data_IF_659771698667
#
_entry.id   IF_659771698667
#
_cell.length_a   1.000
_cell.length_b   1.000
_cell.length_c   1.000
_cell.angle_alpha   90.00
_cell.angle_beta   90.00
_cell.angle_gamma   90.00
#
_symmetry.space_group_name_H-M   'P 1'
#
loop_
_entity.id
_entity.type
_entity.pdbx_description
1 polymer ?
#
# COMPACT_ATOMS: atom_id res chain seq x y z
N UNK A 1 24.96 -13.21 28.02
CA UNK A 1 24.76 -11.65 27.47
C UNK A 1 25.17 -11.19 25.85
N UNK A 2 25.47 -11.86 25.08
CA UNK A 2 26.08 -11.76 24.29
C UNK A 2 24.98 -11.51 22.73
N UNK A 3 24.25 -12.80 22.77
CA UNK A 3 23.08 -12.48 21.60
C UNK A 3 22.12 -11.53 21.94
N UNK A 4 22.21 -11.30 22.86
CA UNK A 4 20.34 -10.09 23.15
C UNK A 4 21.23 -8.50 22.87
N UNK A 5 22.48 -8.38 22.54
CA UNK A 5 23.25 -7.08 22.27
C UNK A 5 23.20 -6.88 20.55
N UNK A 6 23.12 -8.21 20.03
CA UNK A 6 23.25 -8.46 18.49
C UNK A 6 21.91 -8.01 18.29
N UNK A 7 21.05 -8.61 18.87
CA UNK A 7 19.71 -8.82 18.67
C UNK A 7 19.38 -7.16 18.57
N UNK A 8 19.60 -6.33 19.75
CA UNK A 8 19.10 -4.93 20.19
C UNK A 8 19.69 -4.13 18.64
N UNK A 9 20.82 -3.97 18.18
CA UNK A 9 21.31 -3.66 16.93
C UNK A 9 21.23 -3.71 15.72
N UNK A 10 20.67 -5.46 15.57
CA UNK A 10 19.55 -5.32 14.31
C UNK A 10 18.25 -5.01 14.34
N UNK A 11 17.75 -4.58 15.05
CA UNK A 11 16.35 -3.65 15.99
C UNK A 11 16.79 -2.20 15.25
N UNK A 12 17.45 -1.81 16.26
CA UNK A 12 17.80 -0.44 15.82
C UNK A 12 18.63 0.25 14.80
N UNK A 13 18.74 -1.08 13.66
CA UNK A 13 19.11 -0.69 12.09
C UNK A 13 18.03 -0.99 11.22
N UNK A 14 17.02 -1.62 11.69
CA UNK A 14 15.90 -2.03 10.82
C UNK A 14 14.53 -0.39 11.09
N UNK A 15 14.89 -0.31 12.53
CA UNK A 15 14.10 1.42 12.43
C UNK A 15 14.68 2.27 11.86
N UNK A 16 15.93 2.38 11.60
CA UNK A 16 16.55 3.34 11.00
C UNK A 16 16.74 3.24 9.07
N UNK A 17 16.31 2.46 8.80
CA UNK A 17 15.89 2.17 7.60
C UNK A 17 14.26 2.09 7.18
N UNK A 18 13.76 1.66 8.06
CA UNK A 18 11.70 1.74 7.49
C UNK A 18 11.48 3.81 8.24
N UNK A 19 12.38 4.29 9.05
CA UNK A 19 12.32 5.59 8.71
C UNK A 19 12.73 6.30 7.86
N UNK A 20 14.17 5.71 6.88
CA UNK A 20 14.97 6.30 5.75
C UNK A 20 13.67 6.00 4.42
N UNK A 21 12.83 5.04 4.87
CA UNK A 21 11.94 4.80 3.48
C UNK A 21 10.60 5.30 3.47
N UNK A 22 10.41 5.85 5.24
CA UNK A 22 9.15 6.80 5.43
C UNK A 22 9.32 8.06 5.04
N UNK A 23 11.12 8.80 5.32
CA UNK A 23 10.80 9.75 5.03
C UNK A 23 11.07 10.20 2.89
N UNK A 24 11.74 9.20 2.68
CA UNK A 24 11.73 9.17 1.29
C UNK A 24 10.14 9.08 0.28
N UNK A 25 9.36 8.03 1.21
CA UNK A 25 7.58 8.15 0.65
C UNK A 25 7.47 9.55 0.80
N UNK A 26 7.49 10.21 2.42
CA UNK A 26 7.14 11.44 2.26
C UNK A 26 7.52 12.65 1.23
N UNK A 27 8.57 12.42 0.91
CA UNK A 27 9.10 13.42 -0.23
C UNK A 27 8.40 13.31 -1.62
N UNK A 28 8.96 12.02 -1.82
CA UNK A 28 8.43 11.30 -3.27
C UNK A 28 6.69 12.16 -3.37
N UNK A 29 6.31 11.50 -2.29
CA UNK A 29 4.59 11.40 -2.31
C UNK A 29 4.37 12.92 -1.98
N UNK A 30 5.18 14.14 -1.85
CA UNK A 30 4.78 15.41 -1.50
C UNK A 30 3.94 16.05 -2.30
N UNK A 31 2.88 16.90 -1.91
CA UNK A 31 2.65 17.21 -1.02
C UNK A 31 0.79 16.50 -0.19
N UNK A 32 1.18 14.85 -0.56
CA UNK A 32 0.06 14.10 -0.21
C UNK A 32 0.05 13.63 1.50
N UNK A 33 0.84 13.62 2.46
CA UNK A 33 0.58 13.63 3.46
C UNK A 33 -0.12 14.93 4.30
N UNK A 34 0.23 16.11 3.30
CA UNK A 34 -0.85 17.39 3.93
C UNK A 34 -2.32 17.00 3.54
N UNK A 35 -3.25 16.33 2.92
CA UNK A 35 -3.75 15.96 2.20
C UNK A 35 -4.58 14.78 2.38
N UNK A 36 -4.29 14.06 3.77
CA UNK A 36 -4.12 12.61 3.43
C UNK A 36 -5.91 12.53 3.44
N UNK A 37 -7.20 13.45 4.12
CA UNK A 37 -8.41 13.30 3.65
C UNK A 37 -9.29 14.15 2.91
N UNK A 38 -8.32 14.26 1.92
CA UNK A 38 -8.83 15.80 1.04
C UNK A 38 -8.67 15.30 -0.02
N UNK A 39 -7.80 14.63 -0.53
CA UNK A 39 -7.41 14.28 -2.12
C UNK A 39 -6.89 13.26 -2.03
N UNK A 40 -6.88 12.68 -3.07
CA UNK A 40 -6.06 11.31 -4.12
C UNK A 40 -5.03 11.53 -4.93
N UNK A 41 -4.14 10.76 -4.83
CA UNK A 41 -2.94 11.10 -6.18
C UNK A 41 -3.60 10.11 -7.76
N UNK A 42 -3.53 10.78 -8.96
CA UNK A 42 -4.16 10.48 -10.02
C UNK A 42 -4.83 11.55 -10.91
N UNK A 43 -4.88 11.05 -12.04
CA UNK A 43 -6.22 12.08 -12.79
C UNK A 43 -7.44 12.84 -12.03
N UNK A 44 -8.15 13.06 -12.73
CA UNK A 44 -9.78 13.95 -12.19
C UNK A 44 -10.70 12.71 -12.88
N UNK A 45 -11.24 12.11 -12.20
CA UNK A 45 -12.49 11.00 -12.41
C UNK A 45 -11.29 9.99 -13.39
N UNK A 46 -10.15 9.30 -12.60
CA UNK A 46 -9.96 8.57 -13.69
C UNK A 46 -9.91 6.79 -12.71
N UNK A 47 -9.41 5.99 -12.99
CA UNK A 47 -9.44 4.45 -11.74
C UNK A 47 -9.01 4.85 -10.03
N UNK A 48 -8.81 5.84 -10.21
CA UNK A 48 -8.92 6.14 -8.69
C UNK A 48 -10.13 6.34 -7.57
N UNK A 49 -10.65 6.89 -8.33
CA UNK A 49 -12.68 7.19 -7.92
C UNK A 49 -12.90 5.85 -7.90
N UNK A 50 -12.79 4.82 -9.02
CA UNK A 50 -13.47 3.26 -8.87
C UNK A 50 -12.91 3.04 -7.35
N UNK A 51 -11.71 2.94 -6.82
CA UNK A 51 -10.76 2.79 -5.85
C UNK A 51 -11.19 2.84 -4.81
N UNK A 52 -11.23 4.30 -4.74
CA UNK A 52 -11.55 5.17 -3.82
C UNK A 52 -13.58 4.42 -3.35
N UNK A 53 -14.36 4.64 -4.18
CA UNK A 53 -15.94 3.93 -4.59
C UNK A 53 -15.77 2.92 -4.04
N UNK A 54 -14.69 1.74 -4.48
CA UNK A 54 -14.79 0.36 -3.56
C UNK A 54 -14.18 -0.07 -2.62
N UNK A 55 -13.28 0.97 -1.74
CA UNK A 55 -13.27 1.02 -0.40
C UNK A 55 -14.13 1.64 0.71
N UNK A 56 -15.02 2.29 -0.23
CA UNK A 56 -15.92 2.82 0.36
C UNK A 56 -17.31 2.16 0.23
N UNK A 57 -17.54 1.54 -0.70
CA UNK A 57 -18.47 0.58 -0.85
C UNK A 57 -18.29 -0.70 0.28
N UNK A 58 -17.44 -1.31 0.26
CA UNK A 58 -16.78 -2.53 1.05
C UNK A 58 -17.42 -2.09 2.61
N UNK A 59 -17.06 -1.00 2.92
CA UNK A 59 -17.63 -0.21 4.23
C UNK A 59 -18.95 -0.21 4.51
N UNK A 60 -19.70 0.19 3.09
CA UNK A 60 -21.28 0.64 3.28
C UNK A 60 -21.95 -0.05 3.70
N UNK A 61 -21.75 -1.16 2.61
CA UNK A 61 -22.44 -2.84 2.55
C UNK A 61 -22.34 -3.97 3.98
N UNK A 62 -20.91 -3.24 4.16
CA UNK A 62 -20.54 -4.48 5.32
C UNK A 62 -21.16 -3.87 6.75
N UNK A 63 -20.71 -2.64 6.75
CA UNK A 63 -21.02 -1.96 8.22
C UNK A 63 -22.15 -0.94 8.70
N UNK A 64 -22.85 -0.22 7.09
CA UNK A 64 -24.10 0.59 7.21
C UNK A 64 -24.97 -0.27 6.70
N UNK A 65 -24.78 -1.45 6.00
CA UNK A 65 -25.97 -1.86 5.19
C UNK A 65 -26.19 -3.17 5.63
N UNK A 66 -25.50 -4.09 6.09
CA UNK A 66 -25.19 -5.14 6.72
C UNK A 66 -25.70 -6.66 5.15
N UNK A 67 -25.07 -6.03 3.79
CA UNK A 67 -25.37 -7.01 2.60
C UNK A 67 -24.19 -7.17 2.42
N UNK A 68 -23.97 -8.55 1.44
CA UNK A 68 -23.17 -8.42 0.50
C UNK A 68 -21.97 -7.23 -0.05
N UNK A 69 -21.15 -7.04 0.16
CA UNK A 69 -19.82 -6.13 -0.80
C UNK A 69 -19.71 -6.60 -2.48
N UNK A 70 -19.95 -7.91 -2.40
CA UNK A 70 -20.14 -8.27 -3.96
C UNK A 70 -21.36 -8.22 -5.17
N UNK A 71 -22.31 -7.30 -4.74
CA UNK A 71 -23.03 -6.93 -5.40
C UNK A 71 -23.42 -5.45 -5.17
N UNK A 72 -23.35 -4.71 -6.15
CA UNK A 72 -23.06 -3.25 -6.06
C UNK A 72 -24.86 -2.64 -7.28
N UNK A 73 -25.82 -2.34 -5.99
CA UNK A 73 -27.35 -2.48 -7.01
C UNK A 73 -27.24 -0.75 -7.60
N UNK A 74 -26.16 0.56 -7.36
CA UNK A 74 -26.54 1.25 -8.30
C UNK A 74 -25.48 1.36 -9.47
N UNK A 75 -24.66 0.61 -9.66
CA UNK A 75 -24.08 0.45 -10.59
C UNK A 75 -24.88 -0.43 -12.06
N UNK A 76 -24.87 0.32 -13.12
CA UNK A 76 -25.49 -0.30 -14.18
C UNK A 76 -27.12 -0.18 -13.41
N UNK A 77 -27.40 0.50 -12.77
CA UNK A 77 -29.07 0.56 -12.77
C UNK A 77 -30.36 0.49 -13.70
N UNK A 78 -31.04 -0.31 -13.93
CA UNK A 78 -31.50 -1.45 -12.50
C UNK A 78 -31.35 -2.54 -12.23
N UNK A 79 -30.43 -3.13 -13.05
CA UNK A 79 -30.04 -4.18 -12.47
C UNK A 79 -28.86 -4.78 -11.78
N UNK A 80 -27.94 -3.01 -11.64
CA UNK A 80 -26.96 -3.83 -10.42
C UNK A 80 -25.62 -4.40 -11.31
N UNK A 81 -24.53 -4.72 -10.41
CA UNK A 81 -23.70 -5.30 -10.59
C UNK A 81 -22.73 -6.00 -9.96
N UNK A 82 -22.69 -7.31 -10.27
CA UNK A 82 -21.99 -8.37 -9.44
C UNK A 82 -20.31 -7.51 -9.42
N UNK A 83 -19.69 -7.38 -8.06
CA UNK A 83 -18.32 -7.08 -8.08
C UNK A 83 -17.68 -8.38 -8.26
N UNK A 84 -17.95 -9.40 -7.85
CA UNK A 84 -17.18 -10.15 -8.25
C UNK A 84 -16.61 -10.52 -9.81
N UNK A 85 -17.20 -10.23 -10.57
CA UNK A 85 -16.69 -10.56 -11.88
C UNK A 85 -16.24 -9.31 -12.65
N UNK A 86 -15.75 -8.11 -11.37
CA UNK A 86 -14.65 -7.17 -11.68
C UNK A 86 -13.49 -7.94 -10.39
N UNK A 87 -12.84 -6.31 -10.83
CA UNK A 87 -11.69 -6.13 -10.37
C UNK A 87 -11.67 -6.00 -8.83
N UNK A 88 -11.20 -6.80 -7.86
CA UNK A 88 -11.78 -6.75 -5.86
C UNK A 88 -10.96 -6.16 -5.34
N UNK A 89 -9.85 -5.74 -5.80
CA UNK A 89 -8.40 -5.56 -4.30
C UNK A 89 -8.92 -5.86 -3.51
N UNK A 90 -8.83 -7.23 -2.97
CA UNK A 90 -9.36 -7.53 -1.38
C UNK A 90 -8.28 -6.96 -0.47
N UNK A 91 -7.27 -7.13 -0.64
CA UNK A 91 -6.24 -6.51 0.58
C UNK A 91 -6.59 -5.09 0.53
N UNK A 92 -6.71 -4.14 -0.21
CA UNK A 92 -7.57 -3.01 -0.36
C UNK A 92 -8.85 -2.76 0.63
N UNK A 93 -9.74 -3.27 0.21
CA UNK A 93 -10.92 -3.38 0.78
C UNK A 93 -11.43 -4.09 1.92
N UNK A 94 -10.99 -5.39 1.90
CA UNK A 94 -10.83 -6.02 3.23
C UNK A 94 -10.07 -5.65 4.30
N UNK A 95 -8.69 -5.65 3.98
CA UNK A 95 -7.95 -5.39 5.13
C UNK A 95 -8.06 -4.04 5.15
N UNK A 96 -8.33 -3.02 4.38
CA UNK A 96 -8.63 -1.43 4.29
C UNK A 96 -9.67 -1.05 5.49
N UNK A 97 -10.95 -2.42 5.70
CA UNK A 97 -12.17 -2.06 5.91
C UNK A 97 -12.11 -1.15 7.73
N UNK A 98 -11.46 -1.56 8.65
CA UNK A 98 -11.19 -1.02 9.88
C UNK A 98 -10.37 0.28 9.55
N UNK A 99 -9.34 0.71 8.58
CA UNK A 99 -9.16 1.83 8.95
C UNK A 99 -10.02 2.85 7.74
N UNK A 100 -10.95 2.34 7.24
CA UNK A 100 -11.54 3.28 6.57
C UNK A 100 -13.39 3.66 7.66
N UNK A 101 -13.70 2.02 8.38
CA UNK A 101 -13.96 2.93 9.54
C UNK A 101 -13.80 4.00 10.32
N UNK A 102 -12.83 3.71 10.60
CA UNK A 102 -11.63 5.23 11.51
C UNK A 102 -11.47 6.38 11.26
N UNK A 103 -11.24 6.45 9.84
CA UNK A 103 -10.58 7.73 8.96
C UNK A 103 -11.45 8.08 7.53
N UNK A 104 -12.49 6.78 7.21
CA UNK A 104 -12.79 7.17 5.99
C UNK A 104 -11.75 6.76 4.29
N UNK A 105 -12.50 6.55 3.23
CA UNK A 105 -11.78 5.87 2.37
C UNK A 105 -10.23 6.48 1.93
N UNK A 106 -10.87 7.92 1.50
CA UNK A 106 -9.48 8.83 0.95
C UNK A 106 -8.64 8.45 2.50
N UNK A 107 -8.64 8.43 3.38
CA UNK A 107 -7.24 8.79 4.28
C UNK A 107 -6.55 7.02 4.21
N UNK A 108 -7.60 6.03 4.10
CA UNK A 108 -7.61 4.44 3.85
C UNK A 108 -6.67 4.48 2.41
N UNK A 109 -7.29 4.90 1.26
CA UNK A 109 -6.40 4.85 -0.26
C UNK A 109 -4.69 5.68 0.06
N UNK A 110 -5.01 7.03 0.76
CA UNK A 110 -3.42 7.00 0.43
C UNK A 110 -2.49 6.66 1.77
N UNK A 111 -3.28 6.23 2.79
CA UNK A 111 -2.85 5.16 3.79
C UNK A 111 -1.38 3.92 2.71
N UNK A 112 -2.85 3.10 1.89
CA UNK A 112 -2.10 2.35 0.81
C UNK A 112 -1.11 2.87 0.05
N UNK A 113 -1.12 3.78 -0.21
CA UNK A 113 -0.55 4.26 -1.56
C UNK A 113 1.41 4.39 -0.92
N UNK A 114 1.15 5.18 0.34
CA UNK A 114 2.36 5.26 1.00
C UNK A 114 2.90 4.34 1.60
N UNK A 115 1.74 2.96 2.18
CA UNK A 115 2.49 1.73 2.62
C UNK A 115 3.13 1.44 1.22
N UNK A 116 2.59 1.25 0.04
CA UNK A 116 3.25 0.43 -0.88
C UNK A 116 4.46 1.10 -1.31
N UNK A 117 5.51 1.97 -1.11
CA UNK A 117 6.60 2.61 -1.12
C UNK A 117 7.31 2.38 0.34
N UNK A 118 6.88 2.53 1.37
CA UNK A 118 7.61 2.33 2.89
C UNK A 118 7.95 0.55 2.96
N UNK A 119 6.65 -0.30 2.41
CA UNK A 119 6.69 -2.02 2.99
C UNK A 119 7.72 -2.37 1.71
N UNK A 120 7.83 -1.65 0.46
CA UNK A 120 8.03 -2.37 -0.79
C UNK A 120 10.23 -2.06 -0.77
N UNK A 121 10.23 -0.65 -0.43
CA UNK A 121 11.37 -0.22 -0.16
C UNK A 121 12.46 -0.83 1.21
N UNK A 122 11.29 -1.24 2.18
CA UNK A 122 12.00 -1.74 3.36
C UNK A 122 12.15 -3.44 3.21
N UNK A 123 11.43 -4.00 2.52
CA UNK A 123 11.06 -5.15 2.09
C UNK A 123 12.45 -5.57 1.31
N UNK A 124 12.60 -4.63 0.19
CA UNK A 124 13.83 -4.70 -0.81
C UNK A 124 14.89 -4.54 -0.36
N UNK A 125 14.89 -3.92 1.14
CA UNK A 125 16.65 -3.76 1.41
C UNK A 125 16.12 -5.17 2.30
N UNK A 126 15.96 -5.64 2.82
CA UNK A 126 15.96 -7.07 3.70
C UNK A 126 16.29 -7.98 2.72
N UNK A 127 15.69 -8.16 1.89
CA UNK A 127 15.62 -9.18 0.84
C UNK A 127 17.32 -8.78 0.45
N UNK A 128 17.68 -7.94 -0.47
CA UNK A 128 19.27 -7.61 -1.13
C UNK A 128 19.95 -7.75 0.19
N UNK A 129 20.35 -7.33 1.01
CA UNK A 129 20.71 -7.27 2.70
C UNK A 129 20.88 -8.90 2.95
N UNK A 130 19.74 -9.73 2.50
CA UNK A 130 20.26 -11.31 2.98
C UNK A 130 21.09 -11.74 1.95
N UNK A 131 20.85 -11.28 0.45
CA UNK A 131 21.96 -11.71 -0.80
C UNK A 131 23.08 -11.51 -0.41
N UNK A 132 23.52 -10.17 -0.20
CA UNK A 132 24.71 -9.44 -0.19
C UNK A 132 25.31 -9.09 1.44
N UNK A 133 24.70 -9.40 1.84
CA UNK A 133 25.31 -8.84 3.17
C UNK A 133 25.83 -7.42 3.47
N UNK A 134 25.43 -6.52 2.75
CA UNK A 134 25.69 -4.82 2.00
C UNK A 134 24.88 -3.97 2.16
N UNK A 135 25.28 -3.29 3.06
CA UNK A 135 23.77 -2.09 3.35
C UNK A 135 23.51 -0.99 2.73
N UNK A 136 24.63 -0.85 2.06
CA UNK A 136 24.41 0.10 0.93
C UNK A 136 23.79 -0.22 -0.41
N UNK A 137 24.46 -1.53 -0.66
CA UNK A 137 24.15 -2.11 -1.85
C UNK A 137 22.22 -2.38 -1.68
N UNK A 138 21.90 -2.57 -0.42
CA UNK A 138 20.56 -3.14 0.17
C UNK A 138 19.42 -1.97 0.00
N UNK A 139 19.86 -0.69 0.25
CA UNK A 139 19.48 0.78 0.41
C UNK A 139 19.15 1.13 -1.06
N UNK A 140 20.21 0.86 -1.94
CA UNK A 140 19.69 1.31 -2.88
C UNK A 140 19.50 0.72 -3.92
N UNK A 141 19.00 -0.66 -3.66
CA UNK A 141 17.73 -1.53 -4.28
C UNK A 141 16.86 -1.45 -3.64
N UNK A 142 16.75 -0.93 -2.72
CA UNK A 142 15.27 -0.32 -2.38
C UNK A 142 14.78 0.95 -2.67
N UNK A 143 15.85 1.76 -3.15
CA UNK A 143 15.10 3.19 -3.68
C UNK A 143 14.97 2.64 -4.99
N UNK A 144 16.18 2.35 -5.83
CA UNK A 144 15.83 2.01 -7.16
C UNK A 144 14.43 1.22 -7.08
N UNK A 145 13.78 0.38 -6.93
CA UNK A 145 12.85 -0.31 -6.74
C UNK A 145 11.54 -0.07 -6.51
N UNK A 146 11.56 1.02 -5.47
CA UNK A 146 10.49 1.98 -5.30
C UNK A 146 10.39 3.35 -6.03
N UNK A 147 11.44 3.68 -6.56
CA UNK A 147 11.51 4.79 -7.47
C UNK A 147 11.32 4.55 -9.54
N UNK A 148 11.44 3.27 -9.16
CA UNK A 148 11.36 2.72 -11.03
C UNK A 148 10.14 3.51 -11.63
N UNK A 149 10.24 3.60 -12.70
CA UNK A 149 8.93 4.53 -13.61
C UNK A 149 7.90 3.59 -13.80
N UNK A 150 7.36 2.29 -13.43
CA UNK A 150 5.96 1.87 -13.51
C UNK A 150 5.73 2.36 -11.84
N UNK A 151 6.46 2.02 -11.04
CA UNK A 151 5.65 2.22 -9.71
C UNK A 151 5.51 3.70 -9.57
N UNK A 152 6.01 4.81 -10.33
CA UNK A 152 5.53 6.48 -10.36
C UNK A 152 4.69 6.38 -10.79
N UNK A 153 4.44 5.70 -12.06
CA UNK A 153 3.09 5.82 -13.20
C UNK A 153 2.14 5.51 -12.43
N UNK A 154 2.07 3.98 -12.29
CA UNK A 154 1.36 3.45 -11.30
C UNK A 154 0.45 4.36 -9.96
N UNK A 155 1.30 4.49 -9.06
CA UNK A 155 1.17 5.60 -8.16
C UNK A 155 -0.18 6.74 -8.80
N UNK A 156 -0.09 7.16 -9.68
CA UNK A 156 -0.46 8.33 -10.57
C UNK A 156 -2.16 7.81 -10.67
N UNK A 157 -2.61 6.42 -9.74
CA UNK A 157 -4.08 6.36 -9.52
C UNK A 157 -4.79 4.72 -9.10
N UNK A 158 -3.64 3.87 -10.03
CA UNK A 158 -4.12 2.38 -9.67
C UNK A 158 -3.64 1.86 -8.57
N UNK A 159 -4.60 1.60 -7.76
CA UNK A 159 -3.95 1.08 -6.40
C UNK A 159 -3.58 -0.25 -6.38
N UNK A 160 -3.62 -1.16 -7.13
CA UNK A 160 -3.48 -2.39 -6.94
C UNK A 160 -2.17 -2.73 -7.65
N UNK A 161 -1.72 -1.97 -8.71
CA UNK A 161 -0.78 -1.92 -9.56
C UNK A 161 0.52 -1.13 -9.07
N UNK A 162 -0.13 -0.23 -7.95
CA UNK A 162 0.89 0.32 -7.06
C UNK A 162 1.62 -0.66 -5.94
N UNK A 163 0.69 -1.33 -5.38
CA UNK A 163 1.06 -2.16 -4.43
C UNK A 163 2.23 -3.56 -4.72
N UNK A 164 3.26 -2.69 -5.31
CA UNK A 164 4.56 -3.72 -5.79
C UNK A 164 5.39 -4.08 -4.47
N UNK A 165 5.08 -4.01 -2.92
CA UNK A 165 6.05 -5.03 -2.10
C UNK A 165 5.66 -6.16 -1.76
N UNK A 166 4.28 -6.96 -2.46
CA UNK A 166 4.02 -8.16 -2.44
C UNK A 166 5.25 -8.97 -2.88
N UNK A 167 5.66 -8.32 -4.14
CA UNK A 167 7.24 -8.79 -4.62
C UNK A 167 8.55 -9.52 -3.67
N UNK A 168 9.20 -8.21 -2.77
CA UNK A 168 10.08 -8.93 -2.19
C UNK A 168 9.77 -9.54 -0.97
N UNK A 169 8.26 -8.98 -0.44
CA UNK A 169 7.75 -9.83 0.90
C UNK A 169 7.54 -11.17 0.58
N UNK A 170 7.66 -11.28 -0.51
CA UNK A 170 6.93 -13.16 -1.30
C UNK A 170 8.20 -13.94 -1.06
N UNK A 171 9.51 -13.05 -1.81
CA UNK A 171 10.86 -13.80 -1.67
C UNK A 171 11.76 -14.12 -0.83
N UNK A 172 11.16 -12.89 0.27
CA UNK A 172 11.92 -12.91 1.33
C UNK A 172 11.06 -14.13 2.40
N UNK A 173 9.66 -14.30 2.30
CA UNK A 173 9.23 -15.34 3.24
C UNK A 173 9.31 -16.91 2.32
N UNK A 174 9.91 -17.49 0.93
CA UNK A 174 10.42 -18.07 0.25
C UNK A 174 11.83 -18.41 1.08
N UNK A 175 12.64 -17.66 1.32
CA UNK A 175 14.08 -17.64 1.87
C UNK A 175 14.19 -17.67 3.12
N UNK A 176 12.76 -18.36 3.77
CA UNK A 176 13.09 -18.52 5.48
C UNK A 176 12.78 -19.69 6.05
#
# INVERSE_FOLDING_TARGET
MSAASSKQSQIGTQIKVLAFFTLLTLAVTWPLILHLNNRVPGWFAADNYEYLWKIWWFKTAIIDLGQSPLFAPDISYPSGFALAYAELTPLHTVIGLPLTWLWGEIATYNLFAMLSFILAGWATYLLVMRWTNNRWAAILAGVLYVLNPYHIVRYGGILPLMAIEGIPVFFLGLEA
#
